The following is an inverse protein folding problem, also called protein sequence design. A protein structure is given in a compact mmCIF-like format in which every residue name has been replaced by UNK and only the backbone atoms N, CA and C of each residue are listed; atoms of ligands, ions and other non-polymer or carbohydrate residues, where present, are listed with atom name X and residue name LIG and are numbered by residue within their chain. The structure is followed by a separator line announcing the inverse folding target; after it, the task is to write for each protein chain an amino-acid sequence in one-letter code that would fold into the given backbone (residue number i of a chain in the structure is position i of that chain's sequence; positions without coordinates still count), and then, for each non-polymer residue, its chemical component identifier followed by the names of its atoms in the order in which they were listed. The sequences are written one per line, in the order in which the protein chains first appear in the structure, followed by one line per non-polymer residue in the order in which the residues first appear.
data_IF_513165870935
#
_entry.id   IF_513165870935
#
_cell.length_a   1.000
_cell.length_b   1.000
_cell.length_c   1.000
_cell.angle_alpha   90.00
_cell.angle_beta   90.00
_cell.angle_gamma   90.00
#
_symmetry.space_group_name_H-M   'P 1'
#
loop_
_entity.id
_entity.type
_entity.pdbx_description
1 polymer ?
#
# COMPACT_ATOMS: atom_id res chain seq x y z
N UNK A 1 19.45 7.99 -20.08
CA UNK A 1 19.46 7.57 -18.02
C UNK A 1 18.04 6.23 -18.25
N UNK A 2 18.42 5.48 -17.85
CA UNK A 2 17.54 4.36 -17.36
C UNK A 2 16.71 4.25 -16.65
N UNK A 3 15.55 3.97 -16.52
CA UNK A 3 14.81 3.73 -15.56
C UNK A 3 15.06 2.95 -14.71
N UNK A 4 14.74 3.13 -13.05
CA UNK A 4 14.92 2.16 -12.06
C UNK A 4 13.60 1.32 -12.43
N UNK A 5 14.23 -0.10 -12.18
CA UNK A 5 12.75 -0.89 -12.18
C UNK A 5 12.21 -0.92 -11.00
N UNK A 6 11.16 -0.91 -10.81
CA UNK A 6 10.46 -0.94 -9.66
C UNK A 6 9.70 -2.04 -9.20
N UNK A 7 9.91 -2.73 -8.28
CA UNK A 7 9.30 -4.17 -7.80
C UNK A 7 7.87 -3.84 -7.74
N UNK A 8 7.24 -5.09 -8.18
CA UNK A 8 5.64 -5.17 -7.94
C UNK A 8 5.43 -5.92 -7.09
N UNK A 9 4.24 -6.15 -6.02
CA UNK A 9 3.83 -6.83 -5.57
C UNK A 9 2.43 -7.13 -5.75
N UNK A 10 1.95 -8.64 -5.45
CA UNK A 10 0.51 -9.11 -5.90
C UNK A 10 0.29 -9.00 -4.33
N UNK A 11 -1.34 -9.36 -4.54
CA UNK A 11 -2.27 -9.04 -3.50
C UNK A 11 -2.13 -9.84 -2.45
N UNK A 12 -1.51 -11.41 -2.59
CA UNK A 12 -1.26 -11.61 -1.29
C UNK A 12 0.13 -11.20 -0.98
N UNK A 13 1.03 -10.62 -1.21
CA UNK A 13 2.03 -10.38 -0.91
C UNK A 13 1.91 -9.17 0.14
N UNK A 14 1.04 -7.99 -0.56
CA UNK A 14 0.47 -7.11 0.41
C UNK A 14 0.05 -7.39 1.19
N UNK A 15 -0.90 -8.14 1.13
CA UNK A 15 -1.59 -8.50 2.54
C UNK A 15 -0.87 -9.38 3.88
N UNK A 16 0.38 -9.80 3.73
CA UNK A 16 0.87 -10.67 4.32
C UNK A 16 1.81 -9.53 5.09
N UNK A 17 2.48 -8.66 4.51
CA UNK A 17 3.16 -7.18 4.58
C UNK A 17 2.22 -6.31 5.68
N UNK A 18 1.40 -6.08 4.96
CA UNK A 18 0.13 -5.12 5.81
C UNK A 18 -0.66 -5.59 6.92
N UNK A 19 -0.96 -7.24 6.63
CA UNK A 19 -1.44 -8.04 7.84
C UNK A 19 -3.08 -7.42 7.77
N UNK A 20 -3.66 -7.57 6.43
CA UNK A 20 -4.88 -6.88 6.28
C UNK A 20 -5.63 -7.86 5.44
N UNK A 21 -6.93 -8.05 6.01
CA UNK A 21 -7.99 -9.27 5.69
C UNK A 21 -7.94 -8.76 4.18
N UNK A 22 -8.29 -9.40 3.21
CA UNK A 22 -8.14 -8.91 1.77
C UNK A 22 -9.98 -7.99 1.87
N UNK A 23 -10.68 -8.22 2.60
CA UNK A 23 -12.02 -7.35 2.51
C UNK A 23 -11.92 -6.33 2.85
N UNK A 24 -11.12 -6.07 4.31
CA UNK A 24 -10.18 -4.63 4.97
C UNK A 24 -9.51 -3.82 3.46
N UNK A 25 -8.71 -4.63 3.39
CA UNK A 25 -7.80 -4.12 1.84
C UNK A 25 -8.83 -3.71 0.83
N UNK A 26 -9.60 -4.29 0.15
CA UNK A 26 -10.81 -3.85 -0.67
C UNK A 26 -11.27 -2.40 -0.31
N UNK A 27 -12.12 -2.20 1.09
CA UNK A 27 -12.72 -1.11 1.48
C UNK A 27 -11.88 0.10 1.85
N UNK A 28 -10.33 -0.08 2.30
CA UNK A 28 -9.70 1.22 2.34
C UNK A 28 -9.14 1.34 0.83
N UNK A 29 -9.02 0.65 -0.44
CA UNK A 29 -8.46 1.07 -1.09
C UNK A 29 -9.89 2.07 -1.96
N UNK A 30 -11.16 1.29 -1.42
CA UNK A 30 -12.44 1.98 -2.02
C UNK A 30 -12.44 4.13 -1.21
N UNK A 31 -12.00 3.48 -0.33
CA UNK A 31 -12.19 4.78 0.43
C UNK A 31 -10.80 5.70 0.25
N UNK A 32 -10.18 5.73 -0.43
CA UNK A 32 -9.01 6.01 -0.68
C UNK A 32 -7.41 6.04 0.17
N UNK A 33 -8.04 4.99 1.30
CA UNK A 33 -6.88 5.13 2.07
C UNK A 33 -5.71 4.46 1.95
N UNK A 34 -6.01 3.59 0.71
CA UNK A 34 -4.60 2.25 0.50
C UNK A 34 -4.39 2.77 -0.49
N UNK A 35 -2.89 2.37 -1.67
CA UNK A 35 -2.81 3.19 -3.19
C UNK A 35 -3.36 2.22 -3.74
N UNK A 36 -4.02 2.38 -5.13
CA UNK A 36 -4.98 1.30 -5.98
C UNK A 36 -4.27 0.68 -6.87
N UNK A 37 -4.21 -0.20 -7.26
CA UNK A 37 -3.49 -1.75 -7.99
C UNK A 37 -3.67 -0.87 -9.28
N UNK A 38 -2.43 -1.47 -9.91
CA UNK A 38 -2.60 -1.27 -11.25
C UNK A 38 -3.01 -3.05 -12.49
N UNK A 39 -3.03 -2.91 -13.36
CA UNK A 39 -3.33 -4.01 -13.85
C UNK A 39 -1.63 -4.12 -14.72
N UNK A 40 -1.06 -5.27 -14.60
CA UNK A 40 -0.11 -5.97 -14.87
C UNK A 40 0.37 -5.90 -16.52
N UNK A 41 -1.11 -5.92 -17.23
CA UNK A 41 -0.46 -6.25 -18.48
C UNK A 41 -2.06 -5.61 -19.27
N UNK A 42 -1.83 -5.43 -20.79
CA UNK A 42 -2.61 -4.78 -20.92
C UNK A 42 -3.77 -5.33 -21.36
N UNK A 43 -5.18 -5.24 -20.68
CA UNK A 43 -6.22 -6.50 -21.26
C UNK A 43 -6.15 -7.48 -20.04
N UNK A 44 -5.43 -7.88 -19.34
CA UNK A 44 -5.09 -8.43 -18.20
C UNK A 44 -5.99 -8.29 -17.16
N UNK A 45 -5.68 -9.08 -16.38
CA UNK A 45 -6.93 -9.42 -15.06
C UNK A 45 -5.76 -9.35 -13.85
N UNK A 46 -4.45 -9.71 -13.78
CA UNK A 46 -3.83 -9.59 -12.67
C UNK A 46 -3.51 -7.60 -12.50
N UNK A 47 -3.58 -7.72 -10.95
CA UNK A 47 -3.16 -6.74 -10.73
C UNK A 47 -2.24 -6.31 -9.46
N UNK A 48 -1.48 -5.34 -9.17
CA UNK A 48 -0.45 -5.50 -8.71
C UNK A 48 -0.13 -4.02 -7.78
N UNK A 49 0.86 -3.90 -7.23
CA UNK A 49 1.03 -2.71 -6.32
C UNK A 49 3.02 -2.40 -6.75
N UNK A 50 3.51 -1.25 -7.04
CA UNK A 50 4.75 -0.76 -6.64
C UNK A 50 4.98 -0.94 -5.19
N UNK A 51 6.50 -1.54 -5.27
CA UNK A 51 6.54 -2.01 -3.36
C UNK A 51 7.06 -0.74 -2.64
N UNK A 52 7.59 0.47 -3.71
CA UNK A 52 8.01 1.73 -3.09
C UNK A 52 6.60 2.65 -2.90
N UNK A 53 5.37 1.94 -3.42
CA UNK A 53 3.74 2.72 -2.68
C UNK A 53 3.41 2.26 -1.68
N UNK A 54 3.45 0.93 -1.23
CA UNK A 54 3.27 0.29 -0.07
C UNK A 54 4.11 0.53 1.08
N UNK A 55 5.65 1.29 0.72
CA UNK A 55 6.51 1.58 1.47
C UNK A 55 5.94 2.85 2.15
N UNK A 56 5.86 3.87 1.55
CA UNK A 56 5.44 4.92 1.69
C UNK A 56 4.19 4.55 2.25
N UNK A 57 3.30 4.12 1.92
CA UNK A 57 2.03 3.87 3.10
C UNK A 57 2.12 3.63 3.89
N UNK A 58 3.34 2.97 4.80
CA UNK A 58 3.70 2.23 5.98
C UNK A 58 4.22 3.23 6.70
N UNK A 59 5.12 4.00 6.09
CA UNK A 59 5.71 4.73 6.54
C UNK A 59 4.83 6.48 6.83
N UNK A 60 3.63 6.61 6.51
CA UNK A 60 2.89 7.53 6.24
C UNK A 60 1.78 7.16 7.89
N UNK A 61 1.65 6.27 8.09
CA UNK A 61 1.11 4.86 8.93
C UNK A 61 1.91 5.42 10.12
N UNK A 62 2.94 4.92 9.88
CA UNK A 62 3.84 5.09 11.29
C UNK A 62 4.14 7.06 11.68
N UNK A 63 4.41 7.62 10.85
CA UNK A 63 4.40 9.16 11.19
C UNK A 63 2.88 9.31 12.27
N UNK A 64 1.74 8.93 10.90
CA UNK A 64 0.67 9.30 11.78
C UNK A 64 0.64 8.73 13.73
N UNK A 65 1.24 7.50 13.79
CA UNK A 65 1.18 7.05 14.99
C UNK A 65 1.82 8.36 15.79
N UNK A 66 3.14 8.43 15.34
CA UNK A 66 3.97 8.92 16.08
C UNK A 66 3.23 10.76 16.19
N UNK A 67 2.78 11.05 15.60
CA UNK A 67 1.87 12.28 15.45
C UNK A 67 0.39 12.45 17.33
N UNK A 68 0.29 10.92 16.95
CA UNK A 68 -0.99 10.96 17.79
C UNK A 68 -0.41 10.73 19.52
N UNK A 69 1.06 9.80 19.34
CA UNK A 69 1.40 9.72 20.48
C UNK A 69 1.68 11.07 20.91
N UNK A 70 2.48 12.33 20.22
CA UNK A 70 2.70 13.23 20.59
C UNK A 70 1.73 14.11 21.14
N UNK A 71 0.81 14.13 20.73
CA UNK A 71 -0.57 14.78 20.85
C UNK A 71 -1.41 14.50 22.24
N UNK A 72 -0.92 13.00 22.62
CA UNK A 72 -1.76 12.44 23.61
C UNK A 72 -0.36 12.84 25.17
N UNK A 73 0.63 13.02 24.65
CA UNK A 73 1.45 13.82 25.83
C UNK A 73 1.05 15.54 26.09
N UNK A 74 0.68 15.15 27.18
CA UNK A 74 0.17 16.76 27.91
C UNK A 74 1.18 17.04 29.20
#
# INVERSE_FOLDING_TARGET
MKPILRRVLRKPEVLAASCYRPTQLDLLIEQGKFPRPFRLSEGGRALGWYEDEIIAFQQARIAERDREAKSKRT
#
